data_IF_690034473551
#
_entry.id   IF_690034473551
#
_cell.length_a   1.000
_cell.length_b   1.000
_cell.length_c   1.000
_cell.angle_alpha   90.00
_cell.angle_beta   90.00
_cell.angle_gamma   90.00
#
_symmetry.space_group_name_H-M   'P 1'
#
loop_
_entity.id
_entity.type
_entity.pdbx_description
1 polymer ?
#
# COMPACT_ATOMS: atom_id res chain seq x y z
N UNK A 1 2.88 7.93 -15.30
CA UNK A 1 1.85 7.00 -14.95
C UNK A 1 2.16 5.68 -16.33
N UNK A 2 1.93 4.72 -15.15
CA UNK A 2 1.51 3.58 -16.14
C UNK A 2 0.58 3.34 -17.08
N UNK A 3 -0.48 3.90 -16.90
CA UNK A 3 -1.48 3.87 -18.45
C UNK A 3 -1.02 4.73 -19.37
N UNK A 4 -0.12 5.63 -18.99
CA UNK A 4 0.33 6.45 -20.78
C UNK A 4 1.46 5.96 -21.33
N UNK A 5 1.59 4.57 -20.95
CA UNK A 5 3.31 3.62 -21.24
C UNK A 5 2.88 2.25 -22.21
N UNK A 6 1.84 2.43 -22.45
CA UNK A 6 0.42 0.89 -22.87
C UNK A 6 -0.52 1.28 -23.28
N UNK A 7 -0.90 0.95 -24.96
CA UNK A 7 -1.96 1.11 -25.41
C UNK A 7 -2.48 -0.20 -25.23
N UNK A 8 -3.77 -0.39 -24.80
CA UNK A 8 -4.79 -1.42 -24.60
C UNK A 8 -5.74 -0.79 -23.24
N UNK A 9 -6.66 -2.20 -22.74
CA UNK A 9 -6.85 -1.80 -21.63
C UNK A 9 -6.29 -2.23 -20.40
N UNK A 10 -6.31 -1.41 -19.37
CA UNK A 10 -5.31 -1.68 -17.99
C UNK A 10 -6.39 -1.66 -17.27
N UNK A 11 -6.51 -2.88 -16.02
CA UNK A 11 -7.21 -3.29 -15.52
C UNK A 11 -6.27 -3.34 -14.41
N UNK A 12 -6.43 -2.69 -13.04
CA UNK A 12 -5.23 -2.60 -12.03
C UNK A 12 -6.27 -2.35 -10.51
N UNK A 13 -6.06 -3.15 -9.62
CA UNK A 13 -6.55 -3.17 -8.07
C UNK A 13 -5.46 -2.29 -7.12
N UNK A 14 -5.97 -1.02 -6.75
CA UNK A 14 -5.16 0.34 -6.05
C UNK A 14 -4.94 -0.79 -4.74
N UNK A 15 -6.08 -1.45 -4.46
CA UNK A 15 -6.00 -1.99 -2.95
C UNK A 15 -5.56 -2.98 -2.67
N UNK A 16 -5.08 -3.74 -4.09
CA UNK A 16 -3.85 -5.01 -3.97
C UNK A 16 -2.36 -4.65 -3.96
N UNK A 17 -2.40 -3.65 -4.46
CA UNK A 17 -0.71 -3.29 -4.41
C UNK A 17 -0.75 -2.13 -3.09
N UNK A 18 -1.62 -1.62 -2.74
CA UNK A 18 -1.30 -0.66 -1.58
C UNK A 18 -1.27 -1.74 -0.37
N UNK A 19 -1.82 -3.10 -0.10
CA UNK A 19 -2.13 -4.12 0.79
C UNK A 19 -0.42 -4.55 0.67
N UNK A 20 0.07 -4.99 -0.50
CA UNK A 20 1.02 -5.49 -0.41
C UNK A 20 2.93 -4.48 -0.12
N UNK A 21 2.31 -3.45 -0.39
CA UNK A 21 3.04 -2.45 -0.29
C UNK A 21 3.48 -1.71 1.22
N UNK A 22 2.32 -1.96 1.54
CA UNK A 22 1.95 -1.78 3.40
C UNK A 22 2.91 -2.98 4.44
N UNK A 23 2.83 -4.71 3.72
CA UNK A 23 3.38 -5.51 4.19
C UNK A 23 4.64 -4.79 4.03
N UNK A 24 5.09 -4.49 3.19
CA UNK A 24 6.70 -4.24 2.32
C UNK A 24 7.10 -3.43 3.21
N UNK A 25 6.37 -2.22 3.82
CA UNK A 25 6.72 -1.13 4.74
C UNK A 25 7.25 -1.53 6.08
N UNK A 26 6.17 -2.66 6.39
CA UNK A 26 6.36 -3.15 7.98
C UNK A 26 7.60 -3.85 8.26
N UNK A 27 8.51 -4.83 7.03
CA UNK A 27 10.15 -5.04 7.22
C UNK A 27 10.74 -4.15 6.12
N UNK A 28 10.70 -3.30 5.66
CA UNK A 28 11.85 -1.27 5.63
C UNK A 28 12.75 -1.22 6.47
N UNK A 29 13.22 -0.50 6.36
CA UNK A 29 13.76 0.07 7.41
C UNK A 29 14.42 1.72 7.07
N UNK A 30 14.75 2.61 7.96
CA UNK A 30 15.37 4.04 7.38
C UNK A 30 14.55 4.57 6.18
N UNK A 31 15.22 5.24 5.46
CA UNK A 31 15.18 6.09 4.44
C UNK A 31 14.26 5.50 3.42
N UNK A 32 13.94 3.89 3.41
CA UNK A 32 12.64 3.17 2.56
C UNK A 32 11.60 3.21 3.19
N UNK A 33 11.65 2.89 4.21
CA UNK A 33 10.60 3.05 5.09
C UNK A 33 9.79 4.48 5.10
N UNK A 34 10.73 5.30 5.51
CA UNK A 34 9.65 6.67 5.81
C UNK A 34 9.34 7.03 4.04
N UNK A 35 9.79 6.74 2.95
CA UNK A 35 9.77 6.86 1.61
C UNK A 35 8.09 6.18 1.29
N UNK A 36 8.12 4.96 1.70
CA UNK A 36 6.84 3.86 1.56
C UNK A 36 6.11 4.53 2.66
N UNK A 37 5.97 4.87 3.70
CA UNK A 37 5.13 5.81 4.91
C UNK A 37 4.52 7.06 3.98
N UNK A 38 5.38 7.20 3.43
CA UNK A 38 4.94 8.67 3.12
C UNK A 38 4.51 8.74 1.20
N UNK A 39 4.58 7.53 0.51
CA UNK A 39 3.53 7.25 -0.46
C UNK A 39 2.28 6.86 -0.52
N UNK A 40 2.27 5.57 0.58
CA UNK A 40 1.19 4.99 1.12
C UNK A 40 0.17 6.47 2.25
N UNK A 41 0.53 7.64 2.32
CA UNK A 41 0.26 8.01 3.17
C UNK A 41 -0.56 7.31 4.47
N UNK A 42 0.55 7.10 4.72
CA UNK A 42 0.35 6.53 6.65
C UNK A 42 0.94 7.49 7.24
N UNK A 43 0.04 8.54 8.08
CA UNK A 43 0.40 9.20 9.18
C UNK A 43 -0.06 8.40 10.49
N UNK A 44 -0.62 7.53 10.49
CA UNK A 44 -0.82 6.94 11.79
C UNK A 44 0.33 5.63 12.21
N UNK A 45 0.71 5.58 13.67
CA UNK A 45 1.25 5.07 14.82
C UNK A 45 1.31 3.21 13.67
N UNK A 46 2.08 2.97 13.50
CA UNK A 46 2.16 1.12 12.73
C UNK A 46 1.44 -0.04 13.39
N UNK A 47 0.83 0.26 14.61
CA UNK A 47 0.24 -0.77 15.40
C UNK A 47 -1.41 -0.52 14.69
N UNK A 48 -1.91 1.10 14.53
CA UNK A 48 -2.97 1.17 13.73
C UNK A 48 -3.15 1.13 12.67
N UNK A 49 -1.73 1.50 12.00
CA UNK A 49 -1.77 1.08 10.72
C UNK A 49 -2.23 -0.48 9.94
N UNK A 50 -1.06 -1.84 10.39
CA UNK A 50 -1.57 -3.13 10.93
C UNK A 50 -3.26 -3.37 11.19
N UNK A 51 -3.52 -2.78 12.17
CA UNK A 51 -4.53 -3.05 12.75
C UNK A 51 -5.71 -2.56 11.05
N UNK A 52 -5.99 -1.36 10.62
CA UNK A 52 -6.88 -1.07 9.39
C UNK A 52 -6.90 -1.59 8.48
N UNK A 53 -5.37 -2.11 8.01
CA UNK A 53 -5.38 -3.12 7.00
C UNK A 53 -6.03 -4.36 7.15
N UNK A 54 -5.37 -5.11 7.99
CA UNK A 54 -6.35 -5.97 8.86
C UNK A 54 -7.86 -6.15 8.79
N UNK A 55 -8.28 -5.07 8.83
CA UNK A 55 -9.64 -4.90 9.25
C UNK A 55 -10.49 -4.69 8.08
N UNK A 56 -9.60 -4.23 6.57
CA UNK A 56 -10.14 -3.55 5.21
C UNK A 56 -9.90 -5.50 4.58
N UNK A 57 -9.04 -5.67 5.23
CA UNK A 57 -9.41 -7.40 4.54
C UNK A 57 -9.90 -8.29 4.71
N UNK A 58 -10.21 -8.22 6.33
CA UNK A 58 -11.52 -8.91 6.96
C UNK A 58 -12.56 -8.79 6.24
N UNK A 59 -13.22 -7.41 6.22
CA UNK A 59 -14.15 -7.16 5.71
C UNK A 59 -14.54 -6.71 4.11
N UNK A 60 -13.46 -7.06 3.58
CA UNK A 60 -13.64 -7.14 1.63
C UNK A 60 -13.87 -8.73 1.62
N UNK A 61 -13.64 -9.55 2.57
CA UNK A 61 -13.63 -10.91 2.05
C UNK A 61 -15.22 -11.41 2.49
#
# INVERSE_FOLDING_TARGET
AVAKSQEGNLILSPFSACTVLSMLTEGAHGNTETELKKALHIDADEAVQKRGMKTLIETLN
#
